data_IF_578897286274
#
_entry.id   IF_578897286274
#
_cell.length_a   1.000
_cell.length_b   1.000
_cell.length_c   1.000
_cell.angle_alpha   90.00
_cell.angle_beta   90.00
_cell.angle_gamma   90.00
#
_symmetry.space_group_name_H-M   'P 1'
#
loop_
_entity.id
_entity.type
_entity.pdbx_description
1 polymer ?
#
# COMPACT_ATOMS: atom_id res chain seq x y z
N UNK A 1 -13.45 -24.84 12.21
CA UNK A 1 -12.03 -24.62 13.05
C UNK A 1 -10.79 -24.83 12.13
N UNK A 2 -10.61 -23.69 11.80
CA UNK A 2 -8.85 -23.78 10.84
C UNK A 2 -7.93 -24.45 11.03
N UNK A 3 -8.13 -26.10 11.15
CA UNK A 3 -6.93 -27.17 11.48
C UNK A 3 -7.06 -27.48 9.59
N UNK A 4 -5.55 -28.30 9.82
CA UNK A 4 -4.74 -28.74 8.47
C UNK A 4 -5.98 -29.67 8.15
N UNK A 5 -6.98 -29.25 7.63
CA UNK A 5 -7.74 -30.90 6.31
C UNK A 5 -6.71 -31.53 5.41
N UNK A 6 -7.23 -32.13 5.13
CA UNK A 6 -6.67 -32.87 4.25
C UNK A 6 -6.11 -32.20 2.85
N UNK A 7 -6.77 -31.50 2.26
CA UNK A 7 -6.55 -31.30 1.21
C UNK A 7 -5.24 -29.43 1.65
N UNK A 8 -4.37 -29.13 0.26
CA UNK A 8 -3.66 -28.05 0.66
C UNK A 8 -4.63 -26.32 1.31
N UNK A 9 -3.41 -26.14 1.96
CA UNK A 9 -4.62 -24.45 2.82
C UNK A 9 -4.96 -23.76 1.62
N UNK A 10 -4.05 -23.48 0.42
CA UNK A 10 -4.90 -23.09 -0.48
C UNK A 10 -6.43 -23.38 -0.87
N UNK A 11 -6.11 -24.28 -1.42
CA UNK A 11 -7.32 -25.12 -2.21
C UNK A 11 -8.70 -24.88 -0.82
N UNK A 12 -8.33 -25.43 0.58
CA UNK A 12 -9.28 -25.18 1.55
C UNK A 12 -10.18 -23.28 2.01
N UNK A 13 -8.83 -22.67 1.77
CA UNK A 13 -9.44 -21.30 1.50
C UNK A 13 -10.54 -20.69 0.87
N UNK A 14 -9.75 -20.86 -0.67
CA UNK A 14 -11.17 -21.34 -1.91
C UNK A 14 -12.61 -21.60 -1.42
N UNK A 15 -12.28 -22.47 -1.44
CA UNK A 15 -13.70 -23.06 -0.72
C UNK A 15 -14.71 -22.97 0.54
N UNK A 16 -13.46 -22.28 1.51
CA UNK A 16 -14.43 -21.48 2.87
C UNK A 16 -14.78 -20.32 2.63
N UNK A 17 -14.24 -19.37 1.43
CA UNK A 17 -14.90 -18.40 1.02
C UNK A 17 -15.63 -18.55 0.32
N UNK A 18 -15.94 -19.36 -0.71
CA UNK A 18 -16.90 -19.74 -1.38
C UNK A 18 -17.98 -20.04 -0.68
N UNK A 19 -18.05 -20.64 0.64
CA UNK A 19 -19.04 -20.86 1.54
C UNK A 19 -19.57 -20.10 2.59
N UNK A 20 -18.95 -19.05 2.65
CA UNK A 20 -19.09 -17.77 3.61
C UNK A 20 -19.92 -17.24 2.40
N UNK A 21 -19.31 -17.08 1.14
CA UNK A 21 -19.81 -15.93 0.02
C UNK A 21 -21.18 -16.26 -0.17
N UNK A 22 -21.90 -17.91 -0.16
CA UNK A 22 -23.62 -18.50 -0.51
C UNK A 22 -23.74 -18.13 0.83
N UNK A 23 -23.28 -18.50 1.97
CA UNK A 23 -23.93 -18.38 3.79
C UNK A 23 -24.62 -16.77 3.58
N UNK A 24 -23.58 -16.00 3.34
CA UNK A 24 -23.68 -14.43 3.41
C UNK A 24 -25.17 -13.82 2.49
N UNK A 25 -24.75 -14.40 1.28
CA UNK A 25 -25.97 -14.19 0.18
C UNK A 25 -26.88 -14.92 0.74
N UNK A 26 -27.34 -16.33 1.56
CA UNK A 26 -28.57 -16.78 1.78
C UNK A 26 -28.58 -15.84 3.18
N UNK A 27 -28.30 -14.84 3.95
CA UNK A 27 -28.77 -14.45 4.98
C UNK A 27 -29.07 -13.03 4.93
N UNK A 28 -28.61 -11.82 3.23
CA UNK A 28 -29.29 -10.94 3.18
C UNK A 28 -30.33 -11.43 2.17
N UNK A 29 -30.30 -12.40 1.81
CA UNK A 29 -32.04 -12.31 0.91
C UNK A 29 -33.32 -13.35 1.77
N UNK A 30 -32.53 -13.98 2.97
CA UNK A 30 -33.81 -14.05 3.98
C UNK A 30 -33.68 -13.19 5.19
N UNK A 31 -33.18 -11.89 4.93
CA UNK A 31 -33.20 -10.34 5.71
C UNK A 31 -32.96 -10.93 7.46
N UNK A 32 -32.20 -11.79 7.52
CA UNK A 32 -31.28 -11.93 8.60
C UNK A 32 -30.49 -11.26 8.88
N UNK A 33 -29.90 -10.68 7.65
CA UNK A 33 -28.66 -9.78 7.47
C UNK A 33 -29.03 -8.77 6.41
N UNK A 34 -29.37 -7.59 7.59
CA UNK A 34 -29.62 -6.09 7.10
C UNK A 34 -28.63 -5.28 6.98
N UNK A 35 -28.20 -5.14 5.63
CA UNK A 35 -27.04 -4.56 5.30
C UNK A 35 -27.30 -3.02 5.95
N UNK A 36 -26.73 -2.60 7.12
CA UNK A 36 -26.71 -1.82 7.39
C UNK A 36 -25.42 -0.85 7.12
N UNK A 37 -25.25 0.02 6.53
CA UNK A 37 -24.29 0.82 5.85
C UNK A 37 -24.35 1.72 6.77
N UNK A 38 -24.76 1.46 8.25
CA UNK A 38 -24.49 2.59 9.47
C UNK A 38 -22.96 3.21 9.34
N UNK A 39 -23.30 4.33 8.45
CA UNK A 39 -21.69 4.89 8.07
C UNK A 39 -21.18 5.52 9.78
N UNK A 40 -20.17 5.53 10.08
CA UNK A 40 -19.43 6.34 11.33
C UNK A 40 -19.66 7.92 11.50
N UNK A 41 -19.82 8.11 12.75
CA UNK A 41 -20.41 9.59 12.88
C UNK A 41 -18.97 10.64 12.36
N UNK A 42 -18.37 10.35 12.49
CA UNK A 42 -17.09 10.65 11.84
C UNK A 42 -17.45 11.15 10.23
N UNK A 43 -17.84 10.37 9.67
CA UNK A 43 -18.26 10.27 8.11
C UNK A 43 -19.09 11.42 7.30
N UNK A 44 -20.35 11.15 8.42
CA UNK A 44 -21.10 11.82 8.29
C UNK A 44 -20.87 13.13 8.65
N UNK A 45 -20.39 13.89 9.63
CA UNK A 45 -19.53 14.76 9.84
C UNK A 45 -18.56 15.52 8.98
N UNK A 46 -17.75 14.96 8.50
CA UNK A 46 -17.04 15.35 7.39
C UNK A 46 -17.83 15.44 6.38
N UNK A 47 -18.74 14.47 5.89
CA UNK A 47 -19.86 14.79 4.41
C UNK A 47 -20.23 16.42 4.79
N UNK A 48 -21.07 16.84 6.09
CA UNK A 48 -21.44 17.87 6.15
C UNK A 48 -20.56 19.00 6.02
N UNK A 49 -19.69 18.94 6.69
CA UNK A 49 -18.69 19.92 6.66
C UNK A 49 -17.66 20.57 5.31
N UNK A 50 -17.97 18.94 4.31
CA UNK A 50 -17.32 19.55 3.02
C UNK A 50 -18.30 19.98 1.98
N UNK A 51 -19.46 19.86 2.23
CA UNK A 51 -20.73 21.07 2.11
C UNK A 51 -20.56 22.48 2.34
N UNK A 52 -19.82 22.83 3.06
CA UNK A 52 -19.45 24.53 3.35
C UNK A 52 -18.28 24.59 2.60
N UNK A 53 -19.01 25.58 1.18
CA UNK A 53 -17.77 26.01 0.46
C UNK A 53 -16.32 26.60 0.88
N UNK A 54 -16.22 27.27 1.69
CA UNK A 54 -15.08 28.10 2.71
C UNK A 54 -14.20 26.59 3.15
N UNK A 55 -15.01 25.93 3.72
CA UNK A 55 -14.42 24.52 4.28
C UNK A 55 -13.37 23.48 3.47
N UNK A 56 -14.57 23.57 2.35
CA UNK A 56 -13.76 22.61 1.26
C UNK A 56 -12.98 23.17 0.14
N UNK A 57 -12.74 24.53 -0.24
CA UNK A 57 -11.53 25.66 -0.50
C UNK A 57 -10.21 25.17 0.45
N UNK A 58 -10.84 25.56 1.49
CA UNK A 58 -9.08 25.56 2.56
C UNK A 58 -8.79 24.09 2.50
N UNK A 59 -9.65 22.71 2.82
CA UNK A 59 -8.82 21.32 2.98
C UNK A 59 -8.29 21.12 1.52
N UNK A 60 -9.42 21.62 0.59
CA UNK A 60 -8.15 21.56 -1.37
C UNK A 60 -6.59 22.24 -0.99
N UNK A 61 -6.86 23.55 -0.81
CA UNK A 61 -5.49 24.04 -0.64
C UNK A 61 -4.67 23.65 0.10
N UNK A 62 -4.98 22.94 1.44
CA UNK A 62 -3.79 22.31 2.29
C UNK A 62 -3.34 20.78 1.31
N UNK A 63 -4.35 20.02 1.12
CA UNK A 63 -3.94 18.61 0.39
C UNK A 63 -3.04 19.02 -1.46
N UNK A 64 -2.87 20.60 -2.49
CA UNK A 64 -2.30 20.45 -2.92
C UNK A 64 -1.20 21.09 -2.49
N UNK A 65 -1.03 22.04 -1.38
CA UNK A 65 0.43 22.20 -0.83
C UNK A 65 1.16 20.96 -0.01
N UNK A 66 0.48 20.07 0.83
CA UNK A 66 0.84 18.64 1.28
C UNK A 66 1.45 17.99 -0.15
N UNK A 67 0.43 17.99 -1.31
CA UNK A 67 1.14 17.03 -2.64
C UNK A 67 2.44 17.83 -2.93
N UNK A 68 2.32 19.10 -3.41
CA UNK A 68 3.23 20.21 -3.80
C UNK A 68 4.68 19.82 -3.44
N UNK A 69 4.71 19.98 -1.67
CA UNK A 69 6.16 19.41 -0.83
C UNK A 69 5.71 17.92 -0.97
N UNK A 70 5.42 17.20 -0.99
CA UNK A 70 6.08 15.84 -1.77
C UNK A 70 6.48 15.16 -2.99
N UNK A 71 5.84 16.23 -3.93
CA UNK A 71 6.37 16.23 -5.39
C UNK A 71 7.27 17.18 -6.04
N UNK A 72 7.29 17.75 -5.02
CA UNK A 72 8.45 18.82 -5.77
C UNK A 72 7.45 19.82 -7.01
N UNK A 73 6.59 19.59 -6.98
CA UNK A 73 5.48 19.89 -8.41
C UNK A 73 6.22 19.10 -9.74
N UNK A 74 6.95 17.77 -9.68
CA UNK A 74 7.54 17.12 -10.18
C UNK A 74 5.89 15.80 -11.12
N UNK A 75 5.02 16.11 -10.29
CA UNK A 75 3.93 14.96 -10.45
C UNK A 75 2.76 16.02 -10.70
N UNK A 76 2.42 15.83 -11.97
CA UNK A 76 0.70 16.49 -12.58
C UNK A 76 -0.11 15.52 -12.18
N UNK A 77 -0.23 14.44 -11.85
CA UNK A 77 -1.82 13.74 -11.60
C UNK A 77 -1.88 14.01 -10.06
N UNK A 78 -1.20 13.65 -9.42
CA UNK A 78 -1.60 14.57 -8.06
C UNK A 78 -2.36 15.41 -8.66
N UNK A 79 -2.52 16.30 -8.77
CA UNK A 79 -3.19 17.50 -8.75
C UNK A 79 -3.62 18.03 -9.69
N UNK A 80 -3.86 17.29 -10.52
CA UNK A 80 -5.24 16.60 -11.46
C UNK A 80 -6.49 16.28 -11.14
N UNK A 81 -6.31 14.89 -10.25
CA UNK A 81 -6.86 14.07 -9.12
C UNK A 81 -7.76 15.13 -8.18
N UNK A 82 -6.94 16.14 -7.60
CA UNK A 82 -7.60 17.25 -6.42
C UNK A 82 -8.75 18.15 -7.72
N UNK A 83 -8.20 18.52 -8.38
CA UNK A 83 -9.02 18.98 -9.32
C UNK A 83 -10.40 18.28 -10.28
N UNK A 84 -10.25 17.28 -10.24
CA UNK A 84 -11.11 16.36 -10.24
C UNK A 84 -12.17 16.45 -9.50
N UNK A 85 -11.61 15.77 -8.54
CA UNK A 85 -12.95 15.31 -7.08
C UNK A 85 -13.40 17.23 -6.24
N UNK A 86 -12.29 18.07 -6.43
CA UNK A 86 -13.23 19.15 -6.21
C UNK A 86 -14.08 19.66 -7.62
N UNK A 87 -14.35 19.09 -9.06
CA UNK A 87 -15.44 19.43 -9.74
C UNK A 87 -16.35 18.89 -9.23
N UNK A 88 -16.23 17.02 -9.15
CA UNK A 88 -16.93 16.76 -8.65
C UNK A 88 -17.93 16.49 -7.42
N UNK A 89 -17.33 17.71 -6.50
CA UNK A 89 -18.08 18.59 -5.38
C UNK A 89 -18.85 19.35 -5.62
N UNK A 90 -18.26 20.19 -6.56
CA UNK A 90 -19.01 21.58 -6.85
C UNK A 90 -20.20 21.56 -7.84
N UNK A 91 -19.93 20.79 -8.77
CA UNK A 91 -20.84 20.26 -10.07
C UNK A 91 -21.73 19.56 -9.65
N UNK A 92 -21.19 18.53 -8.97
CA UNK A 92 -21.63 17.16 -8.98
C UNK A 92 -21.83 16.04 -9.71
N UNK A 93 -21.68 15.15 -9.72
CA UNK A 93 -21.35 13.29 -10.32
C UNK A 93 -21.54 13.59 -11.93
N UNK A 94 -22.16 14.00 -12.26
CA UNK A 94 -21.99 14.21 -14.21
C UNK A 94 -21.23 14.54 -14.57
N UNK A 95 -21.05 16.26 -13.87
CA UNK A 95 -20.04 16.78 -14.43
C UNK A 95 -18.19 16.39 -13.86
N UNK A 96 -18.37 15.76 -12.54
CA UNK A 96 -17.15 15.53 -12.31
C UNK A 96 -16.21 14.07 -13.35
N UNK A 97 -17.27 12.97 -13.53
CA UNK A 97 -17.34 12.68 -14.30
C UNK A 97 -16.52 12.64 -15.97
N UNK A 98 -17.04 13.56 -16.46
CA UNK A 98 -16.53 14.28 -17.67
C UNK A 98 -15.29 14.76 -17.40
N UNK A 99 -15.17 15.44 -16.10
CA UNK A 99 -13.51 15.92 -16.24
C UNK A 99 -12.25 14.78 -15.68
N UNK A 100 -13.02 13.97 -14.99
CA UNK A 100 -12.24 12.91 -14.93
C UNK A 100 -12.00 11.96 -16.34
N UNK A 101 -12.44 11.84 -16.91
CA UNK A 101 -12.07 11.58 -18.13
C UNK A 101 -11.27 12.13 -19.00
N UNK A 102 -11.35 13.88 -18.92
CA UNK A 102 -10.50 14.51 -19.80
C UNK A 102 -9.43 14.51 -18.82
N UNK A 103 -9.50 14.54 -17.68
CA UNK A 103 -8.30 14.49 -16.61
C UNK A 103 -6.96 13.22 -16.89
N UNK A 104 -7.59 11.85 -17.21
CA UNK A 104 -7.38 10.92 -17.50
C UNK A 104 -7.02 10.70 -18.91
N UNK A 105 -7.52 11.19 -19.87
CA UNK A 105 -6.97 11.63 -21.02
C UNK A 105 -5.93 12.15 -21.69
N UNK A 106 -5.50 13.09 -20.74
CA UNK A 106 -4.33 14.01 -20.51
C UNK A 106 -3.31 13.44 -20.25
N UNK A 107 -3.39 13.10 -18.99
CA UNK A 107 -2.28 12.06 -17.78
C UNK A 107 -1.85 10.76 -18.68
N UNK A 108 -2.72 10.22 -19.19
CA UNK A 108 -2.01 9.19 -19.74
C UNK A 108 -1.48 9.29 -20.94
N UNK A 109 -1.55 10.03 -21.65
CA UNK A 109 -0.65 10.97 -22.50
C UNK A 109 0.80 11.80 -22.67
N UNK A 110 0.90 11.52 -20.61
CA UNK A 110 1.81 12.67 -20.63
C UNK A 110 3.18 11.67 -20.60
N UNK A 111 4.93 12.00 -20.45
CA UNK A 111 5.57 11.41 -21.00
C UNK A 111 6.32 10.71 -18.97
N UNK A 112 5.78 11.72 -18.25
CA UNK A 112 5.30 10.84 -16.70
C UNK A 112 4.98 10.13 -16.27
N UNK A 113 3.81 9.64 -17.25
CA UNK A 113 3.03 8.51 -16.88
C UNK A 113 3.93 7.22 -17.70
N UNK A 114 4.35 7.34 -18.94
CA UNK A 114 5.04 6.56 -19.74
C UNK A 114 6.44 6.49 -18.52
N UNK A 115 6.84 7.01 -18.52
CA UNK A 115 8.21 6.73 -17.92
C UNK A 115 7.69 6.00 -16.27
N UNK A 116 6.73 6.21 -15.73
CA UNK A 116 6.81 5.67 -14.36
C UNK A 116 5.51 4.24 -14.46
N UNK A 117 5.43 4.54 -15.58
CA UNK A 117 4.76 2.62 -16.32
C UNK A 117 6.31 1.60 -16.15
N UNK A 118 7.36 2.46 -17.18
CA UNK A 118 8.64 1.65 -17.46
C UNK A 118 9.99 1.19 -16.27
N UNK A 119 9.45 2.30 -15.12
CA UNK A 119 9.48 2.15 -13.94
C UNK A 119 9.28 0.84 -12.95
N UNK A 120 7.49 0.64 -13.41
CA UNK A 120 7.07 -0.66 -12.81
C UNK A 120 7.61 -1.73 -13.45
N UNK A 121 7.71 -1.62 -14.80
CA UNK A 121 8.26 -2.67 -15.56
C UNK A 121 9.62 -3.06 -15.29
N UNK A 122 10.60 -2.01 -15.32
CA UNK A 122 11.85 -2.25 -14.90
C UNK A 122 12.16 -3.01 -13.54
N UNK A 123 11.48 -2.48 -12.46
CA UNK A 123 10.80 -2.83 -11.48
C UNK A 123 10.26 -4.68 -11.05
N UNK A 124 9.95 -4.59 -12.07
CA UNK A 124 9.38 -6.34 -12.39
C UNK A 124 10.40 -7.11 -12.95
N UNK A 125 10.99 -6.47 -14.17
CA UNK A 125 11.66 -7.38 -14.34
C UNK A 125 13.02 -7.49 -13.57
N UNK A 126 13.47 -6.65 -12.87
CA UNK A 126 14.26 -6.86 -11.44
C UNK A 126 14.29 -8.17 -10.59
N UNK A 127 12.90 -8.28 -10.79
CA UNK A 127 12.52 -9.20 -9.27
C UNK A 127 12.38 -10.50 -10.10
N UNK A 128 12.31 -10.83 -11.37
CA UNK A 128 12.47 -11.87 -11.89
C UNK A 128 13.68 -12.18 -11.76
N UNK A 129 14.26 -13.88 -10.83
CA UNK A 129 15.22 -14.61 -10.66
C UNK A 129 15.50 -15.20 -12.21
N UNK A 130 16.77 -14.56 -12.66
CA UNK A 130 17.03 -14.80 -14.41
C UNK A 130 17.61 -16.35 -13.99
N UNK A 131 18.64 -16.45 -13.09
CA UNK A 131 19.27 -17.32 -12.58
C UNK A 131 18.61 -18.71 -11.98
N UNK A 132 17.10 -19.23 -11.85
CA UNK A 132 16.20 -20.14 -11.43
C UNK A 132 16.05 -20.13 -9.79
N UNK A 133 15.76 -21.12 -9.42
CA UNK A 133 15.84 -21.47 -7.54
C UNK A 133 16.73 -21.85 -7.50
N UNK A 134 17.43 -21.38 -6.59
CA UNK A 134 18.87 -21.51 -5.78
C UNK A 134 18.79 -22.82 -5.03
N UNK A 135 19.86 -23.78 -5.60
CA UNK A 135 20.13 -25.54 -5.65
C UNK A 135 19.87 -25.65 -3.82
N UNK A 136 19.99 -24.74 -3.23
CA UNK A 136 20.00 -24.37 -1.78
C UNK A 136 19.54 -23.13 -1.25
N UNK A 137 18.93 -23.37 -0.39
CA UNK A 137 18.24 -22.54 -0.07
C UNK A 137 18.96 -22.00 1.73
N UNK A 138 19.93 -20.88 1.69
CA UNK A 138 20.41 -20.49 2.77
C UNK A 138 19.47 -20.35 4.37
N UNK A 139 20.14 -20.89 5.18
CA UNK A 139 19.06 -21.04 6.40
C UNK A 139 19.42 -20.41 7.54
N UNK A 140 21.20 -20.02 7.10
CA UNK A 140 22.21 -19.18 8.72
C UNK A 140 22.70 -18.05 7.49
N UNK A 141 22.23 -17.10 8.18
CA UNK A 141 23.50 -16.07 7.14
C UNK A 141 24.66 -15.21 8.13
N UNK A 142 25.80 -15.07 7.95
CA UNK A 142 26.54 -14.17 8.42
C UNK A 142 26.81 -13.11 8.02
N UNK A 143 26.73 -11.71 8.87
CA UNK A 143 27.09 -10.74 8.81
C UNK A 143 28.18 -10.02 9.37
N UNK A 144 29.75 -10.05 8.20
CA UNK A 144 30.29 -9.19 8.77
C UNK A 144 30.75 -8.14 9.16
N UNK A 145 30.92 -7.20 10.20
CA UNK A 145 30.41 -5.50 10.50
C UNK A 145 29.12 -5.38 11.30
N UNK A 146 29.24 -5.04 12.41
CA UNK A 146 27.74 -4.28 12.74
C UNK A 146 27.90 -2.78 13.15
N UNK A 147 28.59 -1.62 11.72
CA UNK A 147 28.26 -0.94 11.60
C UNK A 147 26.63 -0.61 10.99
N UNK A 148 26.75 0.76 10.63
CA UNK A 148 24.96 1.18 9.93
C UNK A 148 24.57 0.29 9.10
N UNK A 149 25.69 0.04 8.34
CA UNK A 149 24.67 -0.63 6.69
C UNK A 149 24.81 -2.21 7.60
N UNK A 150 25.66 -3.34 8.48
CA UNK A 150 25.83 -4.10 8.61
C UNK A 150 24.40 -4.19 9.22
N UNK A 151 24.16 -3.43 10.63
CA UNK A 151 23.07 -3.48 11.35
C UNK A 151 21.92 -3.43 10.77
N UNK A 152 21.80 -2.88 9.90
CA UNK A 152 20.61 -2.68 8.52
C UNK A 152 20.25 -4.28 7.60
N UNK A 153 21.12 -4.62 7.38
CA UNK A 153 21.08 -5.99 6.30
C UNK A 153 21.20 -7.15 7.79
N UNK A 154 21.66 -7.67 8.95
CA UNK A 154 21.02 -7.94 9.81
C UNK A 154 19.36 -8.11 10.28
N UNK A 155 19.28 -6.59 11.18
CA UNK A 155 17.95 -6.02 11.00
C UNK A 155 17.07 -7.09 10.03
N UNK A 156 17.06 -6.85 8.57
CA UNK A 156 16.18 -7.38 7.48
C UNK A 156 16.04 -8.49 7.15
N UNK A 157 17.52 -9.00 7.41
CA UNK A 157 17.40 -11.16 7.82
C UNK A 157 16.65 -11.08 8.71
N UNK A 158 16.77 -10.61 9.99
CA UNK A 158 15.96 -11.20 11.05
C UNK A 158 14.51 -11.45 10.69
N UNK A 159 13.95 -10.29 10.15
CA UNK A 159 12.53 -9.79 9.90
C UNK A 159 11.82 -10.79 8.42
N UNK A 160 13.01 -11.26 7.97
CA UNK A 160 12.61 -12.58 7.17
C UNK A 160 12.63 -13.66 7.14
N UNK A 161 13.49 -13.98 8.93
CA UNK A 161 13.45 -15.36 9.39
C UNK A 161 14.04 -16.38 9.45
N UNK A 162 15.69 -15.47 8.23
CA UNK A 162 17.43 -15.92 8.87
C UNK A 162 17.71 -16.18 10.11
N UNK A 163 18.20 -17.32 10.29
CA UNK A 163 19.04 -17.32 11.29
C UNK A 163 20.34 -16.28 10.73
N UNK A 164 20.65 -15.18 11.53
CA UNK A 164 21.51 -14.56 11.45
C UNK A 164 22.42 -14.44 12.55
N UNK A 165 23.69 -14.35 12.01
CA UNK A 165 24.81 -13.82 13.09
C UNK A 165 25.64 -12.54 12.63
N UNK A 166 25.77 -11.26 13.60
CA UNK A 166 26.81 -10.66 13.49
C UNK A 166 27.69 -10.69 14.00
N UNK A 167 29.23 -10.36 13.20
CA UNK A 167 30.34 -10.71 14.19
C UNK A 167 30.62 -9.40 13.56
N UNK A 168 31.13 -8.78 14.44
CA UNK A 168 32.59 -7.15 14.88
C UNK A 168 33.91 -7.79 15.33
N UNK A 169 34.63 -6.70 15.07
CA UNK A 169 36.32 -6.66 15.48
C UNK A 169 36.20 -5.99 17.06
N UNK A 170 35.37 -4.81 17.11
CA UNK A 170 34.75 -3.79 18.19
C UNK A 170 33.92 -4.29 19.22
N UNK A 171 33.85 -4.43 20.08
CA UNK A 171 32.67 -4.78 21.33
C UNK A 171 31.88 -3.87 21.43
N UNK A 172 31.92 -2.99 21.41
CA UNK A 172 31.37 -0.96 21.28
C UNK A 172 30.98 -1.14 19.56
N UNK A 173 31.19 -1.87 18.41
CA UNK A 173 30.55 -1.87 17.70
C UNK A 173 29.49 -2.71 17.23
N UNK A 174 29.50 -3.94 18.01
CA UNK A 174 28.68 -4.81 18.25
C UNK A 174 27.43 -4.55 18.96
N UNK A 175 27.55 -3.94 20.14
CA UNK A 175 26.46 -3.32 21.02
C UNK A 175 25.42 -2.37 20.16
N UNK A 176 26.25 -1.50 19.83
CA UNK A 176 25.64 -0.56 18.71
C UNK A 176 24.71 -1.06 17.79
N UNK A 177 25.81 -2.17 17.23
CA UNK A 177 24.11 -2.52 16.17
C UNK A 177 23.31 -3.65 16.76
N UNK A 178 23.74 -3.92 17.75
CA UNK A 178 22.12 -4.91 18.55
C UNK A 178 21.41 -4.28 18.67
N UNK A 179 21.73 -2.78 19.87
CA UNK A 179 20.98 -1.69 19.77
C UNK A 179 19.78 -1.15 18.60
N UNK A 180 20.42 -0.96 17.75
CA UNK A 180 19.99 -1.05 16.42
C UNK A 180 18.00 -1.76 16.17
N UNK A 181 19.39 -2.97 15.94
CA UNK A 181 18.37 -3.79 15.58
C UNK A 181 16.81 -4.46 16.68
N UNK A 182 16.99 -4.43 17.91
CA UNK A 182 16.14 -4.17 19.07
C UNK A 182 15.32 -3.42 18.67
N UNK A 183 15.66 -2.23 18.54
CA UNK A 183 14.42 -0.66 18.15
C UNK A 183 14.02 -0.65 17.36
N UNK A 184 14.31 -1.24 16.15
CA UNK A 184 13.74 -0.55 14.78
C UNK A 184 12.46 -1.88 14.77
#
# INVERSE_FOLDING_TARGET
PLGPGLKSPEARTLEYLEEVAIATAKQIASGKLKVTRQRPLTERLLRSAIGVSFIRDKIFDKARAQVMKLTNGLYPAPLKIIEVVKTGLEKGQPSGTEAEIKGFGELSQTPHSKALIGLFHGQTLCKKNKFGKPAKVPKTLAVLGAGLMGAGIAQVSVDKGYQTILKDVSTAGLVRGEQQIRTA
#
